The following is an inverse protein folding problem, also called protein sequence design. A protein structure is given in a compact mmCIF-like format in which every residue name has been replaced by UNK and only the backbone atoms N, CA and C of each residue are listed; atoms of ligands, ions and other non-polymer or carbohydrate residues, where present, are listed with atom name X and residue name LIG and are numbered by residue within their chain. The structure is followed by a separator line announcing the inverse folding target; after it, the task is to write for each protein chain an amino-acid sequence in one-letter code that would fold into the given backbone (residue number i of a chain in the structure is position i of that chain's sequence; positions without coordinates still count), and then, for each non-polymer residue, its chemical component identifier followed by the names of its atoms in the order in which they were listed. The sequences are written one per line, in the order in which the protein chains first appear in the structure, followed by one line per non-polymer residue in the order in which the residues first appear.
data_IF_455526114758
#
_entry.id   IF_455526114758
#
_cell.length_a   1.000
_cell.length_b   1.000
_cell.length_c   1.000
_cell.angle_alpha   90.00
_cell.angle_beta   90.00
_cell.angle_gamma   90.00
#
_symmetry.space_group_name_H-M   'P 1'
#
loop_
_entity.id
_entity.type
_entity.pdbx_description
1 polymer ?
#
# COMPACT_ATOMS: atom_id res chain seq x y z
N UNK A 1 7.55 -2.68 -10.10
CA UNK A 1 7.35 -1.60 -10.15
C UNK A 1 5.95 -2.06 -10.13
N UNK A 2 4.79 -1.78 -9.10
CA UNK A 2 3.13 -2.50 -9.11
C UNK A 2 2.53 -0.77 -8.66
N UNK A 3 2.50 -0.07 -9.79
CA UNK A 3 1.82 0.72 -9.91
C UNK A 3 -0.04 0.45 -10.19
N UNK A 4 -0.32 -0.04 -9.63
CA UNK A 4 -1.81 -0.87 -10.36
C UNK A 4 -3.04 -0.20 -9.66
N UNK A 5 -2.88 0.50 -8.61
CA UNK A 5 -4.21 0.86 -8.00
C UNK A 5 -4.23 2.17 -8.15
N UNK A 6 -3.70 2.91 -8.61
CA UNK A 6 -3.72 4.32 -8.49
C UNK A 6 -5.23 5.10 -9.49
N UNK A 7 -5.68 4.20 -10.29
CA UNK A 7 -6.91 4.46 -11.14
C UNK A 7 -8.20 3.54 -11.68
N UNK A 8 -8.79 3.26 -10.83
CA UNK A 8 -10.48 2.66 -10.99
C UNK A 8 -11.12 2.39 -9.63
N UNK A 9 -12.26 3.00 -9.55
CA UNK A 9 -13.49 3.78 -10.26
C UNK A 9 -13.52 4.45 -9.66
N UNK A 10 -13.59 6.29 -9.67
CA UNK A 10 -14.58 7.43 -8.68
C UNK A 10 -15.19 8.00 -9.97
N UNK A 11 -16.09 7.21 -9.65
CA UNK A 11 -17.66 8.47 -10.18
C UNK A 11 -16.66 10.50 -10.32
N UNK A 12 -16.74 10.62 -11.32
CA UNK A 12 -16.09 11.67 -11.84
C UNK A 12 -16.06 12.81 -10.89
N UNK A 13 -16.94 12.93 -9.79
CA UNK A 13 -16.97 14.08 -9.10
C UNK A 13 -16.58 13.74 -7.91
N UNK A 14 -16.19 13.01 -7.35
CA UNK A 14 -15.57 12.31 -6.30
C UNK A 14 -14.05 12.63 -5.69
N UNK A 15 -13.38 12.99 -5.79
CA UNK A 15 -11.36 13.00 -5.38
C UNK A 15 -11.21 12.56 -4.43
N UNK A 16 -10.84 10.94 -4.22
CA UNK A 16 -9.73 10.29 -3.28
C UNK A 16 -9.24 11.45 -2.27
N UNK A 17 -8.83 12.13 -2.81
CA UNK A 17 -7.68 13.08 -2.05
C UNK A 17 -8.37 13.84 -1.77
N UNK A 18 -7.68 14.44 -0.13
CA UNK A 18 -7.92 15.54 0.64
C UNK A 18 -7.37 16.69 0.21
N UNK A 19 -7.91 17.86 -0.37
CA UNK A 19 -7.60 18.90 -0.96
C UNK A 19 -6.51 19.84 0.20
N UNK A 20 -6.36 19.17 1.64
CA UNK A 20 -5.41 19.78 2.75
C UNK A 20 -4.50 19.07 2.73
N UNK A 21 -4.39 18.05 2.08
CA UNK A 21 -3.18 17.21 2.43
C UNK A 21 -1.92 17.42 0.76
N UNK A 22 -2.98 18.46 0.18
CA UNK A 22 -2.32 18.07 -1.33
C UNK A 22 -0.50 18.45 -1.25
N UNK A 23 -0.60 19.46 -0.34
CA UNK A 23 0.94 19.85 -0.51
C UNK A 23 1.86 18.91 1.01
N UNK A 24 1.29 18.28 0.95
CA UNK A 24 1.83 16.80 2.32
C UNK A 24 0.95 17.15 3.93
N UNK A 25 1.19 16.54 4.76
CA UNK A 25 2.75 15.58 4.97
C UNK A 25 2.71 14.17 3.74
N UNK A 26 4.25 14.43 3.40
CA UNK A 26 4.54 12.76 2.49
C UNK A 26 5.16 12.24 3.63
N UNK A 27 5.47 10.53 3.65
CA UNK A 27 6.04 9.48 4.57
C UNK A 27 6.30 8.82 3.84
N UNK A 28 7.87 7.68 4.39
CA UNK A 28 8.20 7.24 3.85
C UNK A 28 7.24 5.94 3.53
N UNK A 29 7.15 5.40 2.22
CA UNK A 29 6.50 4.26 1.96
C UNK A 29 7.18 3.34 1.79
N UNK A 30 6.76 1.92 1.56
CA UNK A 30 7.62 0.81 1.15
C UNK A 30 6.81 -0.43 0.41
N UNK A 31 6.20 -0.43 -0.76
CA UNK A 31 5.25 -1.65 -1.50
C UNK A 31 5.65 -2.71 -1.21
N UNK A 32 6.66 -3.48 -0.39
CA UNK A 32 7.54 -4.61 -0.06
C UNK A 32 7.80 -4.96 1.64
N UNK A 33 7.01 -4.19 2.31
CA UNK A 33 7.14 -5.07 3.93
C UNK A 33 6.46 -5.97 4.14
N UNK A 34 6.80 -6.81 3.11
CA UNK A 34 6.08 -8.54 3.62
C UNK A 34 6.91 -9.40 4.48
N UNK A 35 6.52 -9.99 5.20
CA UNK A 35 7.34 -10.85 6.30
C UNK A 35 8.69 -11.31 6.18
N UNK A 36 8.82 -11.90 4.91
CA UNK A 36 10.20 -12.52 4.29
C UNK A 36 11.10 -10.78 4.26
N UNK A 37 10.99 -9.97 4.34
CA UNK A 37 11.83 -8.85 4.41
C UNK A 37 11.65 -8.37 5.85
N UNK A 38 11.51 -9.16 7.18
CA UNK A 38 11.37 -8.44 8.25
C UNK A 38 12.24 -9.55 9.40
N UNK A 39 13.29 -9.00 9.59
CA UNK A 39 14.34 -10.26 9.80
C UNK A 39 13.99 -9.86 12.05
N UNK A 40 14.00 -11.40 12.08
CA UNK A 40 14.10 -11.48 14.04
C UNK A 40 15.02 -12.14 14.45
N UNK A 41 15.09 -11.78 15.69
CA UNK A 41 15.97 -12.62 16.56
C UNK A 41 15.01 -13.78 17.65
N UNK A 42 16.33 -14.85 17.99
CA UNK A 42 15.34 -15.69 18.92
C UNK A 42 14.72 -15.63 19.62
N UNK A 43 14.46 -14.73 19.90
CA UNK A 43 13.14 -14.23 21.24
C UNK A 43 12.14 -13.82 20.35
N UNK A 44 12.13 -13.80 18.64
CA UNK A 44 10.52 -13.35 17.66
C UNK A 44 10.71 -11.70 17.86
N UNK A 45 11.61 -11.30 18.47
CA UNK A 45 11.20 -9.35 18.28
C UNK A 45 11.88 -8.69 16.87
N UNK A 46 11.53 -8.02 16.27
CA UNK A 46 11.36 -7.47 14.92
C UNK A 46 13.28 -6.66 14.99
N UNK A 47 14.49 -7.30 14.66
CA UNK A 47 15.97 -6.36 14.66
C UNK A 47 16.00 -5.65 13.63
N UNK A 48 15.31 -5.91 12.34
CA UNK A 48 15.91 -4.94 11.27
C UNK A 48 14.61 -5.50 10.25
N UNK A 49 14.50 -4.52 9.27
CA UNK A 49 13.56 -4.58 8.04
C UNK A 49 14.92 -4.35 6.89
N UNK A 50 14.69 -5.02 5.76
CA UNK A 50 15.73 -5.49 4.55
C UNK A 50 14.82 -5.23 3.16
N UNK A 51 15.52 -4.69 2.42
CA UNK A 51 14.81 -4.56 1.06
C UNK A 51 14.23 -3.33 0.44
N UNK A 52 14.98 -2.28 0.82
CA UNK A 52 14.26 -1.10 0.77
C UNK A 52 14.26 -0.90 -0.70
N UNK A 53 14.22 -1.59 -1.98
CA UNK A 53 14.10 -1.15 -3.55
C UNK A 53 12.95 -0.26 -3.90
N UNK A 54 12.11 -0.35 -2.86
CA UNK A 54 11.09 0.01 -3.53
C UNK A 54 10.19 0.97 -1.94
N UNK A 55 11.43 1.71 -2.21
CA UNK A 55 10.56 2.61 -0.99
C UNK A 55 10.57 4.04 -1.59
N UNK A 56 9.55 4.91 -1.16
CA UNK A 56 9.16 6.03 -1.32
C UNK A 56 8.53 7.12 -0.77
N UNK A 57 8.10 8.43 -1.23
CA UNK A 57 7.79 9.55 -0.44
C UNK A 57 6.40 9.30 -0.88
N UNK A 58 5.53 8.76 -0.01
CA UNK A 58 4.30 9.13 -0.65
C UNK A 58 2.89 10.21 0.17
N UNK A 59 1.81 10.22 -0.33
CA UNK A 59 0.66 10.60 0.37
C UNK A 59 -0.14 10.09 1.14
N UNK A 60 -0.38 10.45 2.14
CA UNK A 60 -0.70 9.59 2.86
C UNK A 60 -2.16 9.27 2.65
N UNK A 61 -3.10 9.07 1.67
CA UNK A 61 -3.90 8.29 1.16
C UNK A 61 -3.59 6.74 0.67
N UNK A 62 -2.37 6.90 0.08
CA UNK A 62 -1.66 5.61 0.46
C UNK A 62 -2.21 4.67 1.04
N UNK A 63 -1.75 4.81 2.78
CA UNK A 63 -2.28 4.02 3.55
C UNK A 63 -3.74 3.41 3.64
N UNK A 64 -4.69 4.14 2.56
CA UNK A 64 -5.88 3.19 3.03
C UNK A 64 -6.15 1.86 1.90
N UNK A 65 -5.27 1.52 0.76
CA UNK A 65 -5.16 0.75 0.28
C UNK A 65 -4.13 -0.57 1.07
N UNK A 66 -4.70 -1.38 2.08
CA UNK A 66 -4.10 -2.71 2.37
C UNK A 66 -2.75 -3.21 1.68
N UNK A 67 -1.70 -3.17 1.66
CA UNK A 67 -0.42 -3.70 0.96
C UNK A 67 -1.18 -5.12 0.15
N UNK A 68 -0.42 -5.62 -1.01
CA UNK A 68 -1.03 -6.35 -1.96
C UNK A 68 -0.83 -7.70 -0.92
N UNK A 69 -0.18 -8.26 -0.31
CA UNK A 69 0.53 -8.85 0.35
C UNK A 69 -0.43 -9.36 1.48
N UNK A 70 -1.27 -8.79 1.79
CA UNK A 70 -2.10 -8.74 2.80
C UNK A 70 -3.48 -8.99 2.47
N UNK A 71 -3.47 -9.24 0.84
CA UNK A 71 -4.55 -9.37 0.24
C UNK A 71 -4.68 -11.11 0.22
N UNK A 72 -5.98 -11.98 0.43
CA UNK A 72 -5.64 -13.45 0.82
C UNK A 72 -6.22 -13.76 -0.75
N UNK A 73 -7.00 -13.25 -1.50
CA UNK A 73 -7.45 -13.10 -2.44
C UNK A 73 -6.96 -12.42 -3.46
N UNK A 74 -6.13 -12.55 -4.77
CA UNK A 74 -5.75 -11.43 -5.74
C UNK A 74 -7.52 -10.99 -6.07
N UNK A 75 -7.03 -9.66 -6.89
CA UNK A 75 -8.31 -8.93 -7.25
C UNK A 75 -9.22 -9.56 -8.41
N UNK A 76 -7.92 -10.50 -9.57
CA UNK A 76 -8.48 -10.86 -10.28
C UNK A 76 -9.26 -12.10 -10.05
N UNK A 77 -9.66 -12.88 -9.14
CA UNK A 77 -10.32 -13.55 -8.76
C UNK A 77 -11.71 -13.62 -8.12
N UNK A 78 -11.84 -12.33 -8.07
CA UNK A 78 -12.66 -11.96 -7.19
C UNK A 78 -14.12 -11.86 -7.89
N UNK A 79 -15.23 -12.40 -7.66
CA UNK A 79 -16.58 -13.01 -8.17
C UNK A 79 -17.12 -11.97 -8.81
N UNK A 80 -17.36 -10.91 -8.36
CA UNK A 80 -17.37 -9.59 -8.50
C UNK A 80 -16.85 -8.55 -8.59
N UNK A 81 -15.62 -8.33 -8.62
CA UNK A 81 -15.08 -7.41 -8.70
C UNK A 81 -14.56 -6.57 -7.38
N UNK A 82 -14.57 -4.86 -7.65
CA UNK A 82 -14.73 -4.04 -6.98
C UNK A 82 -15.91 -3.39 -6.53
N UNK A 83 -16.78 -3.87 -7.27
CA UNK A 83 -18.26 -3.38 -7.00
C UNK A 83 -19.35 -4.02 -5.93
N UNK A 84 -19.78 -3.49 -5.25
CA UNK A 84 -20.92 -3.53 -4.46
C UNK A 84 -21.71 -2.27 -4.31
#
# INVERSE_FOLDING_TARGET
MMLWNAQMTADENKRLTNPSLENGPFKIWCDDFRPVNILLNSDSEIVGVIDWEFTYAAPVEFSHAPPWWLLIEKPEFWPKGLED
#
